data_IF_873713696609
#
_entry.id   IF_873713696609
#
_cell.length_a   1.000
_cell.length_b   1.000
_cell.length_c   1.000
_cell.angle_alpha   90.00
_cell.angle_beta   90.00
_cell.angle_gamma   90.00
#
_symmetry.space_group_name_H-M   'P 1'
#
loop_
_entity.id
_entity.type
_entity.pdbx_description
1 polymer ?
#
# COMPACT_ATOMS: atom_id res chain seq x y z
N UNK A 1 2.89 -17.79 13.84
CA UNK A 1 1.80 -17.41 13.09
C UNK A 1 1.27 -15.68 12.78
N UNK A 2 1.50 -14.72 13.55
CA UNK A 2 1.02 -13.33 13.20
C UNK A 2 2.13 -13.17 12.04
N UNK A 3 3.04 -13.45 11.97
CA UNK A 3 4.56 -12.97 11.37
C UNK A 3 3.95 -13.30 9.99
N UNK A 4 3.60 -14.53 9.54
CA UNK A 4 3.15 -15.21 8.33
C UNK A 4 2.16 -14.28 7.22
N UNK A 5 0.88 -13.77 8.60
CA UNK A 5 -0.21 -12.65 7.75
C UNK A 5 0.55 -11.79 7.06
N UNK A 6 1.21 -11.00 7.93
CA UNK A 6 2.19 -9.91 7.93
C UNK A 6 2.92 -9.88 6.83
N UNK A 7 4.00 -10.60 7.27
CA UNK A 7 4.72 -11.45 5.90
C UNK A 7 4.27 -11.40 4.01
N UNK A 8 3.05 -11.70 4.18
CA UNK A 8 2.15 -12.34 3.13
C UNK A 8 1.71 -10.77 2.86
N UNK A 9 1.02 -10.12 3.41
CA UNK A 9 0.19 -8.70 3.22
C UNK A 9 1.38 -7.45 3.15
N UNK A 10 2.46 -7.33 3.90
CA UNK A 10 3.54 -7.08 2.98
C UNK A 10 3.99 -7.29 1.32
N UNK A 11 4.38 -8.43 1.07
CA UNK A 11 4.57 -8.70 -0.39
C UNK A 11 3.63 -8.48 -1.14
N UNK A 12 2.51 -8.65 -0.55
CA UNK A 12 1.64 -7.98 -1.41
C UNK A 12 1.45 -6.65 -1.60
N UNK A 13 1.70 -5.75 -1.03
CA UNK A 13 1.97 -4.55 -1.13
C UNK A 13 3.42 -4.08 -1.43
N UNK A 14 4.41 -5.25 -1.71
CA UNK A 14 5.37 -4.30 -2.65
C UNK A 14 5.27 -4.89 -3.62
N UNK A 15 4.45 -5.69 -4.69
CA UNK A 15 4.40 -6.24 -6.28
C UNK A 15 3.38 -4.79 -6.06
N UNK A 16 2.26 -4.06 -5.59
CA UNK A 16 1.94 -3.18 -5.92
C UNK A 16 2.76 -1.90 -6.19
N UNK A 17 3.48 -1.78 -5.20
CA UNK A 17 4.26 -0.74 -5.36
C UNK A 17 5.43 -0.91 -6.35
N UNK A 18 5.84 -1.85 -6.68
CA UNK A 18 6.51 -2.48 -8.00
C UNK A 18 6.14 -2.77 -9.30
N UNK A 19 4.78 -2.72 -9.19
CA UNK A 19 4.10 -2.99 -10.48
C UNK A 19 3.25 -1.67 -10.84
N UNK A 20 3.05 -0.65 -9.82
CA UNK A 20 2.74 0.69 -9.42
C UNK A 20 1.33 0.73 -10.24
N UNK A 21 0.49 -0.53 -9.94
CA UNK A 21 -0.91 -0.88 -10.32
C UNK A 21 -1.64 -1.49 -9.28
N UNK A 22 -2.61 -1.34 -8.69
CA UNK A 22 -3.53 -2.07 -7.60
C UNK A 22 -5.03 -2.27 -7.76
N UNK A 23 -5.53 -0.99 -8.57
CA UNK A 23 -6.90 -1.00 -9.16
C UNK A 23 -7.10 0.21 -9.72
N UNK A 24 -5.59 1.03 -10.58
CA UNK A 24 -5.85 2.43 -11.08
C UNK A 24 -4.25 1.96 -11.50
N UNK A 25 -3.46 2.76 -12.40
CA UNK A 25 -2.49 3.11 -12.27
C UNK A 25 -2.35 4.08 -11.18
N UNK A 26 -1.48 3.82 -10.27
CA UNK A 26 -0.47 4.87 -9.25
C UNK A 26 0.07 5.53 -9.89
N UNK A 27 0.06 6.66 -9.48
CA UNK A 27 1.26 7.75 -9.78
C UNK A 27 2.58 7.74 -9.38
N UNK A 28 3.34 7.57 -10.13
CA UNK A 28 5.06 7.35 -9.55
C UNK A 28 5.28 7.82 -8.03
N UNK A 29 5.29 8.81 -7.57
CA UNK A 29 4.88 9.11 -6.68
C UNK A 29 4.75 8.51 -5.15
N UNK A 30 3.34 7.58 -5.66
CA UNK A 30 3.25 7.03 -4.38
C UNK A 30 3.35 5.41 -3.94
N UNK A 31 4.37 5.11 -5.09
CA UNK A 31 4.39 3.80 -5.46
C UNK A 31 5.64 3.28 -4.50
N UNK A 32 6.68 4.45 -4.17
CA UNK A 32 7.50 4.16 -2.68
C UNK A 32 6.86 4.30 -1.33
N UNK A 33 5.74 4.71 -1.29
CA UNK A 33 4.98 4.86 0.15
C UNK A 33 4.67 3.66 0.09
N UNK A 34 4.22 2.35 -1.16
CA UNK A 34 3.67 1.06 -0.61
C UNK A 34 4.52 0.38 -0.79
N UNK A 35 6.13 0.57 -1.25
CA UNK A 35 7.43 0.01 -0.77
C UNK A 35 8.03 0.14 0.52
N UNK A 36 7.48 1.26 0.88
CA UNK A 36 7.85 1.43 2.50
C UNK A 36 6.95 0.45 3.19
N UNK A 37 5.49 0.72 3.00
CA UNK A 37 4.45 -0.02 3.85
C UNK A 37 4.95 -1.55 3.65
N UNK A 38 5.00 -1.76 2.54
CA UNK A 38 5.18 -3.21 2.91
C UNK A 38 6.46 -3.96 3.41
N UNK A 39 8.15 -3.07 3.52
CA UNK A 39 9.12 -3.53 4.17
C UNK A 39 8.96 -3.33 5.80
N UNK A 40 8.17 -2.38 5.91
CA UNK A 40 7.42 -2.00 7.58
C UNK A 40 6.87 -3.72 8.16
N UNK A 41 6.13 -3.73 6.72
CA UNK A 41 5.10 -4.81 7.21
C UNK A 41 5.58 -6.60 7.13
N UNK A 42 6.85 -6.99 6.31
CA UNK A 42 7.55 -7.86 5.97
C UNK A 42 8.25 -7.87 7.33
N UNK A 43 8.67 -6.84 8.25
CA UNK A 43 10.01 -6.72 9.21
C UNK A 43 9.16 -7.16 10.59
N UNK A 44 9.69 -8.40 11.38
CA UNK A 44 8.53 -8.73 12.55
C UNK A 44 8.49 -8.23 13.23
N UNK A 45 7.50 -7.76 13.69
CA UNK A 45 7.77 -6.93 15.51
C UNK A 45 6.01 -6.15 15.18
N UNK A 46 5.63 -5.92 16.60
CA UNK A 46 3.80 -5.39 16.57
C UNK A 46 3.96 -3.66 16.03
N UNK A 47 5.05 -3.04 16.36
CA UNK A 47 5.68 -1.83 16.50
C UNK A 47 5.50 -1.16 14.74
N UNK A 48 6.45 -2.22 13.89
CA UNK A 48 6.45 -2.21 12.46
C UNK A 48 4.98 -2.36 12.13
N UNK A 49 4.63 -3.60 12.29
CA UNK A 49 3.00 -3.93 11.78
C UNK A 49 2.07 -2.59 11.78
N UNK A 50 1.87 -2.02 13.26
CA UNK A 50 1.16 -0.52 13.41
C UNK A 50 1.38 0.47 12.04
N UNK A 51 2.98 0.48 12.12
CA UNK A 51 3.45 1.36 10.73
C UNK A 51 3.05 1.37 9.90
N UNK A 52 3.47 -0.63 9.29
CA UNK A 52 2.94 -0.20 8.09
C UNK A 52 1.69 -0.58 7.76
N UNK A 53 0.44 -0.77 8.66
CA UNK A 53 -0.91 -1.14 8.64
C UNK A 53 -1.36 0.32 7.99
N UNK A 54 -0.76 1.32 8.71
CA UNK A 54 -0.40 2.81 8.93
C UNK A 54 -0.70 3.63 7.53
N UNK A 55 0.79 2.87 7.18
CA UNK A 55 1.20 3.34 5.66
C UNK A 55 0.15 2.61 4.25
N UNK A 56 -0.27 1.81 5.05
CA UNK A 56 -1.45 0.51 3.69
C UNK A 56 -2.16 1.58 3.99
N UNK A 57 -3.03 2.09 4.98
CA UNK A 57 -4.21 2.56 5.26
C UNK A 57 -4.11 3.79 4.06
N UNK A 58 -3.17 4.53 4.65
CA UNK A 58 -2.74 5.92 4.18
C UNK A 58 -2.68 6.25 2.70
N UNK A 59 -2.33 4.78 2.06
CA UNK A 59 -1.57 4.29 0.48
C UNK A 59 -3.30 4.40 0.06
N UNK A 60 -3.87 3.18 0.40
CA UNK A 60 -5.34 2.92 0.27
C UNK A 60 -6.43 3.84 0.03
N UNK A 61 -6.43 5.15 1.16
CA UNK A 61 -7.10 6.12 0.96
C UNK A 61 -6.90 6.87 -0.37
N UNK A 62 -5.35 7.17 -0.31
CA UNK A 62 -5.14 7.88 -1.46
C UNK A 62 -4.99 7.69 -2.39
N UNK A 63 -5.34 6.27 -2.91
CA UNK A 63 -5.90 5.28 -3.99
C UNK A 63 -7.40 5.87 -4.55
N UNK A 64 -8.16 5.63 -3.04
CA UNK A 64 -9.52 6.15 -3.51
C UNK A 64 -10.18 7.52 -3.64
N UNK A 65 -9.46 8.44 -2.62
CA UNK A 65 -9.63 9.92 -3.24
C UNK A 65 -9.40 9.84 -4.67
N UNK A 66 -8.17 9.61 -5.43
CA UNK A 66 -7.77 9.84 -6.87
C UNK A 66 -8.87 9.11 -7.26
N UNK A 67 -9.06 7.70 -7.35
CA UNK A 67 -10.26 6.81 -7.67
C UNK A 67 -11.52 7.77 -8.31
N UNK A 68 -11.92 8.70 -7.07
CA UNK A 68 -13.17 9.40 -7.06
C UNK A 68 -13.25 10.48 -7.95
N UNK A 69 -11.53 11.26 -7.33
CA UNK A 69 -11.65 12.35 -8.57
C UNK A 69 -11.26 12.31 -10.13
N UNK A 70 -11.08 11.15 -10.54
CA UNK A 70 -10.49 10.71 -11.59
C UNK A 70 -12.04 10.23 -12.09
N UNK A 71 -12.98 9.65 -11.96
CA UNK A 71 -14.56 9.32 -12.24
C UNK A 71 -15.15 10.71 -12.31
N UNK A 72 -15.17 11.76 -11.29
CA UNK A 72 -15.70 12.79 -11.34
C UNK A 72 -15.04 13.67 -12.35
N UNK A 73 -14.12 13.81 -13.09
CA UNK A 73 -13.97 14.27 -14.27
C UNK A 73 -14.34 13.36 -15.53
N UNK A 74 -14.40 12.15 -15.61
CA UNK A 74 -14.97 11.46 -16.71
C UNK A 74 -16.49 11.57 -17.15
N UNK A 75 -17.17 11.86 -16.00
CA UNK A 75 -18.64 12.21 -16.32
C UNK A 75 -18.95 13.81 -16.16
#
# INVERSE_FOLDING_TARGET
MWAAVTGLAGTFLLSVGVEGYLTIKLPVWLRPVFIVAALMLITPGVTSDLIGLGLTAIGWFSIQLLKRKRQSIAA
#
